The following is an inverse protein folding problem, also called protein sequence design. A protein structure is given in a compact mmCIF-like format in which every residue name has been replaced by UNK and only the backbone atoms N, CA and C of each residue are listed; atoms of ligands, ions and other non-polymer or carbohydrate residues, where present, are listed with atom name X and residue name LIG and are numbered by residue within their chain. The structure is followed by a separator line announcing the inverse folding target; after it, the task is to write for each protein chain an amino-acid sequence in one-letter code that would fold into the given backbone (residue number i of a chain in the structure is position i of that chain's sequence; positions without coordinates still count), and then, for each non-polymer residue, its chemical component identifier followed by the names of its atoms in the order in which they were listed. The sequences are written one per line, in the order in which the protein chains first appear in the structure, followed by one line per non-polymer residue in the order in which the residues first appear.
data_IF_746813924073
#
_entry.id   IF_746813924073
#
_cell.length_a   1.000
_cell.length_b   1.000
_cell.length_c   1.000
_cell.angle_alpha   90.00
_cell.angle_beta   90.00
_cell.angle_gamma   90.00
#
_symmetry.space_group_name_H-M   'P 1'
#
loop_
_entity.id
_entity.type
_entity.pdbx_description
1 polymer ?
#
# COMPACT_ATOMS: atom_id res chain seq x y z
N UNK A 1 7.66 3.15 -8.65
CA UNK A 1 7.54 1.61 -9.33
C UNK A 1 8.07 2.01 -10.60
N UNK A 2 7.32 2.59 -11.85
CA UNK A 2 6.89 1.97 -13.37
C UNK A 2 8.23 2.58 -13.81
N UNK A 3 8.97 4.05 -13.17
CA UNK A 3 10.35 4.55 -13.79
C UNK A 3 11.58 4.32 -12.89
N UNK A 4 10.99 3.40 -12.15
CA UNK A 4 12.54 3.15 -11.17
C UNK A 4 13.26 2.24 -11.92
N UNK A 5 14.81 2.64 -11.34
CA UNK A 5 15.56 2.11 -12.10
C UNK A 5 15.65 0.61 -12.26
N UNK A 6 15.54 0.56 -10.79
CA UNK A 6 15.96 -1.15 -9.88
C UNK A 6 15.08 -1.26 -8.71
N UNK A 7 15.17 -2.39 -7.88
CA UNK A 7 14.77 -2.61 -6.71
C UNK A 7 14.97 -1.81 -5.36
N UNK A 8 16.29 -0.98 -5.33
CA UNK A 8 16.37 -0.08 -4.29
C UNK A 8 15.78 1.21 -4.47
N UNK A 9 16.24 1.57 -5.71
CA UNK A 9 15.02 2.90 -6.51
C UNK A 9 13.85 2.73 -6.41
N UNK A 10 12.69 2.00 -6.25
CA UNK A 10 11.78 1.42 -6.21
C UNK A 10 10.84 1.22 -5.04
N UNK A 11 11.97 0.99 -4.09
CA UNK A 11 11.48 0.69 -2.69
C UNK A 11 11.56 1.72 -2.18
N UNK A 12 12.78 2.59 -2.25
CA UNK A 12 13.00 4.37 -2.07
C UNK A 12 11.91 5.00 -2.20
N UNK A 13 11.35 4.54 -3.33
CA UNK A 13 10.28 5.63 -4.20
C UNK A 13 8.82 5.31 -3.36
N UNK A 14 8.75 3.46 -3.20
CA UNK A 14 7.69 3.24 -2.37
C UNK A 14 7.45 3.57 -0.93
N UNK A 15 8.89 4.08 -0.20
CA UNK A 15 9.10 4.36 1.34
C UNK A 15 8.11 6.28 1.05
N UNK A 16 9.18 7.40 0.49
CA UNK A 16 9.04 8.61 0.09
C UNK A 16 7.37 8.22 -0.13
N UNK A 17 6.94 8.01 -1.07
CA UNK A 17 5.58 8.11 -0.91
C UNK A 17 4.48 7.54 -0.04
N UNK A 18 4.99 6.71 0.71
CA UNK A 18 4.44 6.47 1.85
C UNK A 18 4.62 7.16 3.35
N UNK A 19 5.38 8.02 3.25
CA UNK A 19 5.86 8.66 4.34
C UNK A 19 5.65 10.27 4.37
N UNK A 20 5.54 10.46 2.95
CA UNK A 20 4.97 11.97 2.48
C UNK A 20 3.69 11.94 1.60
N UNK A 21 3.24 11.99 0.79
CA UNK A 21 2.30 12.25 -0.55
C UNK A 21 1.14 11.35 0.31
N UNK A 22 1.60 10.38 0.68
CA UNK A 22 -0.07 8.93 0.94
C UNK A 22 -0.75 9.57 2.22
N UNK A 23 -0.77 10.70 2.95
CA UNK A 23 -1.89 11.56 3.24
C UNK A 23 -2.76 11.79 1.81
N UNK A 24 -3.57 10.41 1.78
CA UNK A 24 -5.04 10.55 0.70
C UNK A 24 -5.92 11.66 1.58
N UNK A 25 -6.02 12.38 0.75
CA UNK A 25 -7.58 13.56 1.39
C UNK A 25 -8.40 12.72 2.32
N UNK A 26 -8.82 13.18 2.95
CA UNK A 26 -9.38 12.89 4.30
C UNK A 26 -10.95 11.96 3.05
N UNK A 27 -11.50 12.91 2.32
CA UNK A 27 -12.44 12.10 1.41
C UNK A 27 -11.90 10.78 0.86
N UNK A 28 -11.06 10.67 0.36
CA UNK A 28 -10.62 9.85 -0.80
C UNK A 28 -10.61 8.62 0.96
N UNK A 29 -9.68 8.71 1.48
CA UNK A 29 -9.94 7.76 2.92
C UNK A 29 -10.95 7.03 3.15
N UNK A 30 -12.27 8.01 3.38
CA UNK A 30 -13.78 7.27 4.02
C UNK A 30 -13.94 7.07 3.01
N UNK A 31 -13.85 7.39 1.15
CA UNK A 31 -14.18 5.91 0.42
C UNK A 31 -13.71 4.76 0.43
N UNK A 32 -12.42 4.74 0.51
CA UNK A 32 -11.85 3.39 0.48
C UNK A 32 -12.23 2.70 1.50
N UNK A 33 -12.53 3.08 3.07
CA UNK A 33 -12.97 2.75 4.04
C UNK A 33 -14.01 2.15 4.04
N UNK A 34 -15.23 2.94 3.34
CA UNK A 34 -16.63 2.47 2.57
C UNK A 34 -16.33 1.53 1.65
N UNK A 35 -15.20 1.41 0.50
CA UNK A 35 -15.62 0.43 -0.48
C UNK A 35 -15.31 -0.97 0.37
N UNK A 36 -14.09 -1.03 1.39
CA UNK A 36 -14.29 -2.20 1.87
C UNK A 36 -14.80 -2.57 2.64
N UNK A 37 -15.73 -2.23 3.66
CA UNK A 37 -17.13 -2.44 4.03
C UNK A 37 -17.73 -2.82 3.11
N UNK A 38 -18.50 -2.30 2.55
CA UNK A 38 -19.30 -2.51 0.91
C UNK A 38 -18.84 -4.03 0.49
N UNK A 39 -17.29 -4.29 0.01
CA UNK A 39 -17.20 -5.15 -0.44
C UNK A 39 -17.04 -6.17 0.50
N UNK A 40 -17.13 -6.13 1.52
CA UNK A 40 -16.91 -7.07 2.70
C UNK A 40 -18.46 -7.85 2.06
N UNK A 41 -19.93 -7.36 1.72
CA UNK A 41 -21.01 -7.95 1.78
C UNK A 41 -21.41 -7.80 0.15
N UNK A 42 -20.89 -7.41 -0.41
CA UNK A 42 -21.26 -7.15 -2.07
C UNK A 42 -20.22 -8.18 -3.22
N UNK A 43 -20.79 -9.23 -3.61
CA UNK A 43 -19.45 -9.63 -4.09
C UNK A 43 -19.04 -8.72 -5.62
N UNK A 44 -20.25 -7.68 -5.86
CA UNK A 44 -19.66 -7.41 -7.16
C UNK A 44 -18.63 -6.26 -7.16
N UNK A 45 -18.48 -5.70 -5.70
CA UNK A 45 -17.79 -4.74 -5.43
C UNK A 45 -16.79 -5.40 -4.38
N UNK A 46 -16.61 -6.24 -4.58
CA UNK A 46 -15.58 -7.33 -4.01
C UNK A 46 -14.59 -7.59 -5.14
N UNK A 47 -15.13 -8.10 -6.33
CA UNK A 47 -14.53 -8.08 -7.56
C UNK A 47 -13.74 -6.64 -8.09
N UNK A 48 -14.31 -5.41 -8.25
CA UNK A 48 -14.12 -4.19 -8.38
C UNK A 48 -12.73 -3.93 -7.20
N UNK A 49 -13.11 -4.31 -5.85
CA UNK A 49 -11.49 -4.07 -5.03
C UNK A 49 -10.45 -4.97 -5.41
N UNK A 50 -10.81 -6.33 -5.76
CA UNK A 50 -9.48 -7.00 -5.85
C UNK A 50 -8.86 -6.86 -7.15
N UNK A 51 -9.76 -6.31 -8.80
CA UNK A 51 -9.14 -5.73 -9.31
C UNK A 51 -8.06 -4.43 -9.11
N UNK A 52 -8.68 -3.90 -8.31
CA UNK A 52 -7.98 -2.84 -7.69
C UNK A 52 -6.39 -3.20 -7.29
N UNK A 53 -6.58 -3.83 -6.71
CA UNK A 53 -5.52 -5.07 -5.52
C UNK A 53 -4.46 -5.02 -6.57
N UNK A 54 -4.98 -6.10 -7.43
CA UNK A 54 -4.30 -6.60 -8.60
C UNK A 54 -3.50 -5.50 -9.26
N UNK A 55 -4.07 -4.56 -9.75
CA UNK A 55 -2.91 -3.49 -10.37
C UNK A 55 -2.51 -2.59 -9.52
N UNK A 56 -2.00 -2.49 -8.05
CA UNK A 56 -1.02 -2.40 -7.22
C UNK A 56 -0.17 -3.15 -7.22
N UNK A 57 -0.22 -4.89 -7.06
CA UNK A 57 0.31 -5.57 -6.91
C UNK A 57 1.37 -5.82 -8.34
N UNK A 58 0.97 -5.41 -9.41
CA UNK A 58 1.60 -5.57 -10.57
C UNK A 58 2.32 -4.47 -10.84
N UNK A 59 2.32 -3.54 -10.28
CA UNK A 59 3.36 -2.47 -9.82
C UNK A 59 4.58 -2.91 -9.52
N UNK A 60 4.46 -3.25 -8.03
CA UNK A 60 5.34 -3.89 -7.27
C UNK A 60 6.08 -5.24 -7.96
N UNK A 61 5.21 -5.75 -8.16
CA UNK A 61 6.05 -6.71 -9.63
C UNK A 61 6.87 -6.85 -10.64
N UNK A 62 7.65 -5.81 -10.70
CA UNK A 62 8.45 -5.41 -11.37
C UNK A 62 9.40 -5.41 -11.28
N UNK A 63 9.49 -5.10 -9.72
CA UNK A 63 10.73 -4.97 -8.64
C UNK A 63 11.08 -6.16 -7.93
N UNK A 64 10.20 -6.85 -7.74
CA UNK A 64 9.83 -7.81 -6.44
C UNK A 64 8.92 -9.25 -7.44
N UNK A 65 9.57 -10.42 -6.41
CA UNK A 65 8.98 -11.41 -6.49
C UNK A 65 7.48 -11.90 -6.54
N UNK A 66 6.62 -12.77 -7.14
CA UNK A 66 5.01 -12.16 -6.80
C UNK A 66 4.96 -12.26 -5.28
N UNK A 67 5.66 -13.24 -4.25
CA UNK A 67 5.34 -13.89 -3.03
C UNK A 67 5.67 -12.32 -2.30
N UNK A 68 6.98 -11.70 -2.32
CA UNK A 68 7.03 -10.31 -1.71
C UNK A 68 6.71 -9.03 -2.08
N UNK A 69 5.61 -9.07 -2.91
CA UNK A 69 5.21 -7.81 -4.21
C UNK A 69 3.70 -7.96 -3.16
N UNK A 70 2.83 -9.89 -3.00
CA UNK A 70 1.71 -9.31 -2.28
C UNK A 70 1.86 -9.31 -0.93
N UNK A 71 2.84 -9.47 0.06
CA UNK A 71 3.41 -9.24 1.22
C UNK A 71 3.29 -7.67 1.52
N UNK A 72 4.26 -7.33 0.30
CA UNK A 72 4.32 -5.17 0.68
C UNK A 72 3.25 -4.94 0.60
N UNK A 73 2.20 -5.45 -0.59
CA UNK A 73 1.22 -4.59 -0.89
C UNK A 73 0.07 -5.04 0.51
N UNK A 74 0.33 -6.09 0.61
CA UNK A 74 -0.84 -6.50 2.17
C UNK A 74 -0.20 -5.28 3.09
N UNK A 75 0.99 -4.72 3.57
CA UNK A 75 1.88 -4.03 4.52
C UNK A 75 1.22 -2.84 4.23
N UNK A 76 1.19 -2.30 2.96
CA UNK A 76 1.07 -0.78 2.57
C UNK A 76 0.04 -0.17 3.01
N UNK A 77 -1.28 -1.41 2.54
CA UNK A 77 -2.57 -1.21 2.93
C UNK A 77 -2.71 -0.74 4.67
N UNK A 78 -2.16 -1.84 5.23
CA UNK A 78 -2.16 -1.52 6.44
C UNK A 78 -1.14 -0.45 7.44
N UNK A 79 -0.41 -0.09 6.46
CA UNK A 79 0.52 1.24 6.98
C UNK A 79 -0.21 2.62 6.42
N UNK A 80 -1.10 2.40 5.74
CA UNK A 80 -2.09 4.19 5.20
C UNK A 80 -3.25 3.85 5.96
N UNK A 81 -4.03 2.85 6.81
CA UNK A 81 -5.21 2.78 7.35
C UNK A 81 -4.53 2.73 8.82
N UNK A 82 -3.86 2.36 9.07
CA UNK A 82 -3.00 3.05 10.97
C UNK A 82 -2.23 4.27 10.54
N UNK A 83 -1.84 4.77 9.59
CA UNK A 83 -1.28 6.19 9.63
C UNK A 83 -2.74 7.05 9.31
N UNK A 84 -3.69 6.89 8.94
CA UNK A 84 -4.41 7.58 8.85
C UNK A 84 -5.85 8.01 10.09
N UNK A 85 -5.96 6.57 11.07
CA UNK A 85 -7.02 6.33 11.60
C UNK A 85 -6.20 5.90 13.17
N UNK A 86 -4.95 5.49 13.55
CA UNK A 86 -4.28 5.45 14.66
C UNK A 86 -4.21 6.64 15.11
N UNK A 87 -4.13 6.67 16.69
CA UNK A 87 -4.24 8.16 17.50
C UNK A 87 -2.72 8.04 17.84
N UNK A 88 -1.83 6.57 17.57
CA UNK A 88 0.03 6.74 17.72
C UNK A 88 -0.11 6.24 16.18
N UNK A 89 0.55 6.92 15.14
CA UNK A 89 0.72 6.22 14.21
C UNK A 89 2.38 6.32 14.21
N UNK A 90 3.00 4.91 13.64
CA UNK A 90 4.05 4.64 13.05
C UNK A 90 4.99 6.26 12.70
N UNK A 91 6.35 6.30 13.37
CA UNK A 91 7.32 7.07 12.74
C UNK A 91 7.42 7.05 11.08
N UNK A 92 8.08 7.52 10.63
CA UNK A 92 8.68 7.68 8.93
C UNK A 92 9.94 6.35 8.91
N UNK A 93 10.74 6.63 10.03
CA UNK A 93 11.68 5.50 9.93
C UNK A 93 11.68 4.26 10.31
N UNK A 94 10.57 4.02 11.51
CA UNK A 94 9.56 3.06 11.39
C UNK A 94 8.82 2.13 10.31
N UNK A 95 8.32 3.10 9.51
CA UNK A 95 8.07 2.52 8.25
C UNK A 95 8.98 2.28 7.45
N UNK A 96 10.14 3.14 7.27
CA UNK A 96 11.16 2.62 6.09
C UNK A 96 11.80 1.30 6.85
N UNK A 97 11.88 1.27 7.67
CA UNK A 97 12.52 -0.17 8.61
C UNK A 97 11.68 -1.38 8.41
N UNK A 98 10.39 -0.95 8.17
CA UNK A 98 9.45 -2.27 8.08
C UNK A 98 9.49 -3.03 6.66
N UNK A 99 9.07 -1.40 5.51
CA UNK A 99 9.07 -1.93 4.26
C UNK A 99 10.75 -2.70 3.48
N UNK A 100 11.89 -1.86 4.55
CA UNK A 100 12.99 -3.12 3.63
C UNK A 100 13.11 -4.16 4.12
N UNK A 101 12.61 -4.40 5.54
CA UNK A 101 13.00 -5.65 6.22
C UNK A 101 12.08 -6.92 5.18
N UNK A 102 10.55 -6.27 5.21
CA UNK A 102 9.87 -7.21 4.04
C UNK A 102 10.72 -7.55 2.84
N UNK A 103 10.93 -6.85 2.29
CA UNK A 103 11.55 -6.54 0.90
C UNK A 103 13.52 -6.59 0.56
N UNK A 104 13.52 -7.82 1.99
CA UNK A 104 15.34 -7.60 2.11
C UNK A 104 14.94 -9.12 0.85
#
# INVERSE_FOLDING_TARGET
MRTAPDRAAALASLVEHLTGDLLVSGRDLVLTVELYAAAARRPALRAVTQDWMQRSRRSLERHLDPVTAGELDALVTGLVLHSALSTDPMDPDRIRAAVLRLAA
#
